data_IF_076941382031
#
_entry.id   IF_076941382031
#
_cell.length_a   1.000
_cell.length_b   1.000
_cell.length_c   1.000
_cell.angle_alpha   90.00
_cell.angle_beta   90.00
_cell.angle_gamma   90.00
#
_symmetry.space_group_name_H-M   'P 1'
#
loop_
_entity.id
_entity.type
_entity.pdbx_description
1 polymer ?
#
# COMPACT_ATOMS: atom_id res chain seq x y z
N UNK A 1 9.56 15.43 -10.86
CA UNK A 1 7.75 14.88 -10.45
C UNK A 1 8.46 13.87 -10.42
N UNK A 2 8.00 12.76 -9.45
CA UNK A 2 7.78 11.27 -9.95
C UNK A 2 6.39 11.13 -10.65
N UNK A 3 6.34 10.11 -11.97
CA UNK A 3 5.63 10.12 -12.43
C UNK A 3 4.44 9.49 -11.89
N UNK A 4 3.12 9.66 -11.93
CA UNK A 4 1.88 9.39 -11.30
C UNK A 4 1.29 8.37 -12.45
N UNK A 5 1.20 6.68 -11.78
CA UNK A 5 0.46 5.84 -12.08
C UNK A 5 -0.89 5.61 -11.99
N UNK A 6 -1.39 5.78 -13.27
CA UNK A 6 -3.06 4.94 -12.71
C UNK A 6 -3.25 3.90 -12.59
N UNK A 7 -4.27 3.52 -12.04
CA UNK A 7 -4.41 1.67 -11.57
C UNK A 7 -5.75 2.13 -11.25
N UNK A 8 -6.91 0.92 -11.89
CA UNK A 8 -7.57 0.57 -11.35
C UNK A 8 -7.96 -0.69 -9.90
N UNK A 9 -8.90 -0.49 -9.36
CA UNK A 9 -9.06 -1.18 -7.91
C UNK A 9 -10.39 -1.98 -8.46
N UNK A 10 -10.25 -3.33 -7.72
CA UNK A 10 -11.57 -4.29 -7.58
C UNK A 10 -12.10 -4.62 -6.38
N UNK A 11 -13.04 -3.57 -5.86
CA UNK A 11 -13.88 -3.78 -4.58
C UNK A 11 -14.73 -5.06 -4.82
N UNK A 12 -15.59 -5.10 -3.96
CA UNK A 12 -16.88 -6.22 -3.89
C UNK A 12 -17.59 -4.60 -3.26
N UNK A 13 -19.29 -5.01 -3.90
CA UNK A 13 -19.94 -3.73 -3.62
C UNK A 13 -19.88 -3.43 -2.08
N UNK A 14 -19.91 -4.35 -1.28
CA UNK A 14 -19.88 -3.55 -0.10
C UNK A 14 -18.56 -2.75 0.58
N UNK A 15 -17.31 -3.22 -0.25
CA UNK A 15 -16.44 -2.05 0.02
C UNK A 15 -16.14 -0.96 -0.77
N UNK A 16 -16.93 -1.26 -2.04
CA UNK A 16 -17.04 0.13 -2.60
C UNK A 16 -18.37 1.22 -1.81
N UNK A 17 -18.93 0.61 -1.20
CA UNK A 17 -20.10 1.31 -0.25
C UNK A 17 -19.95 2.03 1.12
N UNK A 18 -18.97 1.35 1.92
CA UNK A 18 -18.23 1.51 2.72
C UNK A 18 -17.52 2.05 2.54
N UNK A 19 -16.43 2.35 1.95
CA UNK A 19 -15.66 3.87 1.67
C UNK A 19 -16.14 5.23 0.70
N UNK A 20 -16.92 4.51 0.38
CA UNK A 20 -17.72 6.21 0.21
C UNK A 20 -18.58 6.40 0.15
N UNK A 21 -19.26 5.98 1.75
CA UNK A 21 -19.61 6.38 3.54
C UNK A 21 -18.56 7.10 4.01
N UNK A 22 -17.25 6.31 4.32
CA UNK A 22 -16.11 7.11 4.97
C UNK A 22 -15.53 8.53 4.17
N UNK A 23 -15.56 8.21 2.85
CA UNK A 23 -15.09 9.41 1.54
C UNK A 23 -16.37 10.75 1.97
N UNK A 24 -17.93 10.38 2.31
CA UNK A 24 -18.36 11.16 2.98
C UNK A 24 -18.45 12.50 3.66
N UNK A 25 -18.43 10.66 4.76
CA UNK A 25 -18.19 11.42 6.08
C UNK A 25 -16.90 12.57 6.23
N UNK A 26 -16.39 11.99 5.93
CA UNK A 26 -14.65 12.90 5.80
C UNK A 26 -14.64 13.90 4.67
N UNK A 27 -15.77 14.05 4.13
CA UNK A 27 -15.76 15.38 2.86
C UNK A 27 -14.32 15.72 1.96
N UNK A 28 -14.32 14.45 1.81
CA UNK A 28 -12.81 13.86 1.10
C UNK A 28 -13.00 12.99 -0.36
N UNK A 29 -12.64 13.19 -1.37
CA UNK A 29 -12.65 12.44 -2.67
C UNK A 29 -11.83 10.83 -1.75
N UNK A 30 -12.65 9.93 -2.56
CA UNK A 30 -12.69 8.10 -2.25
C UNK A 30 -11.07 8.47 -3.12
N UNK A 31 -10.52 9.07 -4.39
CA UNK A 31 -9.24 8.95 -4.47
C UNK A 31 -8.01 9.52 -3.41
N UNK A 32 -9.07 10.41 -2.79
CA UNK A 32 -8.21 10.89 -1.28
C UNK A 32 -7.39 10.11 -0.43
N UNK A 33 -8.73 8.92 -0.07
CA UNK A 33 -9.35 8.17 1.56
C UNK A 33 -8.22 7.04 0.66
N UNK A 34 -8.38 6.56 -0.61
CA UNK A 34 -7.37 5.31 -1.05
C UNK A 34 -5.82 5.45 -0.74
N UNK A 35 -5.56 6.68 -1.46
CA UNK A 35 -3.85 7.34 -1.59
C UNK A 35 -3.50 7.57 -0.03
N UNK A 36 -4.77 7.54 1.10
CA UNK A 36 -3.87 7.76 2.70
C UNK A 36 -3.85 6.36 3.01
N UNK A 37 -4.89 5.87 2.81
CA UNK A 37 -5.01 4.04 3.33
C UNK A 37 -3.80 3.77 2.91
N UNK A 38 -2.91 3.74 1.18
CA UNK A 38 -1.88 2.81 1.02
C UNK A 38 -0.97 3.45 1.62
N UNK A 39 -0.74 4.53 1.79
CA UNK A 39 0.78 5.35 2.04
C UNK A 39 1.15 4.80 3.41
N UNK A 40 -0.23 5.34 4.34
CA UNK A 40 -0.63 4.25 5.99
C UNK A 40 -0.06 3.10 5.64
N UNK A 41 -0.60 2.32 4.96
CA UNK A 41 -0.14 0.68 5.36
C UNK A 41 1.46 0.58 4.75
N UNK A 42 1.87 0.80 3.28
CA UNK A 42 3.09 0.76 3.20
C UNK A 42 3.98 1.50 4.40
N UNK A 43 4.04 2.39 5.16
CA UNK A 43 4.44 3.06 6.17
C UNK A 43 4.69 2.06 7.04
N UNK A 44 3.45 1.67 8.08
CA UNK A 44 3.26 0.76 8.64
C UNK A 44 4.27 -0.69 8.52
N UNK A 45 3.88 -1.59 7.52
CA UNK A 45 4.75 -2.55 6.72
C UNK A 45 6.15 -2.47 6.94
N UNK A 46 6.68 -0.90 6.46
CA UNK A 46 8.48 -0.20 6.59
C UNK A 46 8.71 -0.61 7.58
N UNK A 47 7.88 -0.26 8.69
CA UNK A 47 8.47 -0.20 10.17
C UNK A 47 7.98 -1.72 11.06
N UNK A 48 7.34 -2.25 10.24
CA UNK A 48 6.96 -3.60 10.48
C UNK A 48 8.71 -4.75 11.18
N UNK A 49 8.84 -4.85 11.94
CA UNK A 49 10.28 -5.53 12.33
C UNK A 49 10.43 -6.85 11.31
N UNK A 50 9.12 -7.50 11.51
CA UNK A 50 9.08 -9.01 10.76
C UNK A 50 9.56 -8.75 9.31
N UNK A 51 8.59 -7.77 8.79
CA UNK A 51 8.61 -7.41 7.39
C UNK A 51 10.02 -6.98 7.29
N UNK A 52 10.75 -5.69 8.04
CA UNK A 52 12.08 -5.87 7.71
C UNK A 52 12.90 -6.62 7.87
N UNK A 53 12.91 -7.45 8.28
CA UNK A 53 13.82 -8.96 8.49
C UNK A 53 13.87 -9.45 7.26
N UNK A 54 12.33 -10.06 7.13
CA UNK A 54 11.90 -10.88 5.57
C UNK A 54 12.27 -10.19 4.39
N UNK A 55 12.52 -8.74 4.30
CA UNK A 55 12.92 -8.21 3.34
C UNK A 55 14.50 -8.35 3.13
N UNK A 56 15.28 -8.29 4.56
CA UNK A 56 16.64 -8.57 4.44
C UNK A 56 17.20 -9.73 3.67
N UNK A 57 16.46 -10.39 4.50
CA UNK A 57 16.31 -11.86 4.10
C UNK A 57 16.88 -12.48 2.82
N UNK A 58 15.46 -12.14 2.44
CA UNK A 58 15.20 -11.75 0.77
C UNK A 58 16.28 -11.05 -0.42
N UNK A 59 16.74 -10.35 0.45
CA UNK A 59 17.90 -9.87 -0.41
C UNK A 59 19.18 -10.07 -0.15
N UNK A 60 19.28 -10.75 1.10
CA UNK A 60 20.63 -11.42 0.90
C UNK A 60 20.79 -12.88 0.19
N UNK A 61 19.48 -13.24 0.09
CA UNK A 61 19.41 -14.81 -0.70
C UNK A 61 19.30 -14.10 -2.46
N UNK A 62 19.14 -12.98 -2.65
CA UNK A 62 19.34 -12.53 -4.22
C UNK A 62 20.43 -12.09 -4.18
N UNK A 63 21.20 -11.62 -3.19
CA UNK A 63 22.76 -11.55 -3.27
C UNK A 63 23.43 -12.45 -3.80
N UNK A 64 23.58 -13.83 -2.83
CA UNK A 64 23.85 -14.67 -3.08
C UNK A 64 23.94 -15.48 -4.47
N UNK A 65 22.76 -15.75 -4.93
CA UNK A 65 22.36 -16.42 -6.16
C UNK A 65 23.54 -15.00 -7.49
N UNK A 66 23.81 -13.94 -7.08
CA UNK A 66 24.03 -13.04 -7.92
C UNK A 66 25.91 -13.11 -7.77
N UNK A 67 26.44 -14.15 -7.14
CA UNK A 67 27.41 -14.66 -6.31
C UNK A 67 28.01 -13.68 -5.65
N UNK A 68 27.24 -13.14 -4.87
CA UNK A 68 28.25 -12.32 -3.38
C UNK A 68 29.60 -13.33 -2.95
#
# INVERSE_FOLDING_TARGET
MKQQKAMTIRLSADQAQELETVATVDNQPVSEVIRAAIAEHIENRRKDAGFQDGLKDRIERAQRLLGG
#
